data_IF_808901244949
#
_entry.id   IF_808901244949
#
_cell.length_a   1.000
_cell.length_b   1.000
_cell.length_c   1.000
_cell.angle_alpha   90.00
_cell.angle_beta   90.00
_cell.angle_gamma   90.00
#
_symmetry.space_group_name_H-M   'P 1'
#
loop_
_entity.id
_entity.type
_entity.pdbx_description
1 polymer ?
#
# COMPACT_ATOMS: atom_id res chain seq x y z
N UNK A 1 1.41 3.51 -19.00
CA UNK A 1 0.27 2.80 -19.14
C UNK A 1 0.56 1.80 -17.80
N UNK A 2 -0.74 2.14 -17.04
CA UNK A 2 -0.18 1.21 -15.46
C UNK A 2 -0.82 -0.16 -15.77
N UNK A 3 -0.15 -1.03 -15.31
CA UNK A 3 -1.00 -2.42 -15.19
C UNK A 3 -1.73 -2.42 -14.17
N UNK A 4 -3.11 -3.12 -13.67
CA UNK A 4 -3.44 -3.51 -12.81
C UNK A 4 -2.89 -4.64 -12.07
N UNK A 5 -3.17 -4.56 -10.93
CA UNK A 5 -2.15 -5.76 -9.95
C UNK A 5 -2.39 -7.00 -10.45
N UNK A 6 -1.50 -7.98 -10.74
CA UNK A 6 -1.62 -8.91 -11.06
C UNK A 6 -2.47 -9.84 -9.99
N UNK A 7 -2.85 -10.93 -10.41
CA UNK A 7 -3.98 -11.52 -9.56
C UNK A 7 -2.88 -12.32 -8.26
N UNK A 8 -1.72 -12.85 -8.59
CA UNK A 8 -0.46 -13.66 -7.69
C UNK A 8 -0.51 -12.88 -6.99
N UNK A 9 -0.54 -13.55 -5.43
CA UNK A 9 0.04 -13.08 -4.65
C UNK A 9 -0.84 -11.58 -3.97
N UNK A 10 -1.58 -11.31 -4.66
CA UNK A 10 -2.28 -9.85 -4.32
C UNK A 10 -3.58 -10.82 -2.72
N UNK A 11 -3.10 -9.68 -1.98
CA UNK A 11 -4.30 -10.13 -0.70
C UNK A 11 -5.23 -8.88 -0.74
N UNK A 12 -6.32 -9.08 0.19
CA UNK A 12 -7.13 -8.01 -0.05
C UNK A 12 -7.44 -7.77 1.76
N UNK A 13 -7.94 -6.21 1.82
CA UNK A 13 -8.14 -5.85 3.60
C UNK A 13 -9.31 -4.69 3.36
N UNK A 14 -9.70 -4.90 4.02
CA UNK A 14 -10.53 -3.17 3.87
C UNK A 14 -10.74 -2.57 5.55
N UNK A 15 -10.72 -1.42 4.85
CA UNK A 15 -10.67 -0.20 5.74
C UNK A 15 -11.57 0.84 5.72
N UNK A 16 -11.74 1.50 6.80
CA UNK A 16 -13.16 2.08 6.84
C UNK A 16 -14.26 1.99 5.83
N UNK A 17 -14.65 0.83 5.48
CA UNK A 17 -15.64 -0.05 4.64
C UNK A 17 -15.16 -0.01 3.50
N UNK A 18 -14.23 0.54 2.54
CA UNK A 18 -13.18 0.82 1.63
C UNK A 18 -12.39 -0.73 0.95
N UNK A 19 -12.69 -1.40 0.18
CA UNK A 19 -12.12 -2.53 0.01
C UNK A 19 -10.56 -1.98 -1.25
N UNK A 20 -9.80 -2.25 -0.53
CA UNK A 20 -7.90 -2.49 -1.20
C UNK A 20 -7.87 -3.79 -1.48
N UNK A 21 -6.76 -3.67 -2.65
CA UNK A 21 -5.63 -4.82 -2.86
C UNK A 21 -4.19 -4.62 -2.83
N UNK A 22 -3.69 -5.33 -2.07
CA UNK A 22 -2.57 -4.99 -2.34
C UNK A 22 -1.55 -6.12 -2.32
N UNK A 23 -0.17 -6.25 -2.82
CA UNK A 23 1.21 -6.90 -2.99
C UNK A 23 2.20 -6.61 -2.32
N UNK A 24 3.16 -7.43 -2.28
CA UNK A 24 4.58 -6.82 -1.63
C UNK A 24 5.11 -6.92 -3.11
N UNK A 25 5.47 -5.38 -3.31
CA UNK A 25 6.50 -5.56 -4.88
C UNK A 25 8.25 -6.01 -3.85
N UNK A 26 8.72 -7.19 -4.39
CA UNK A 26 10.22 -7.16 -4.40
C UNK A 26 10.66 -5.99 -5.36
N UNK A 27 11.70 -5.10 -4.97
CA UNK A 27 12.66 -4.70 -5.64
C UNK A 27 13.67 -3.70 -5.07
N UNK A 28 15.10 -4.28 -5.05
CA UNK A 28 16.39 -3.88 -5.34
C UNK A 28 16.33 -2.35 -4.29
N UNK A 29 17.15 -2.41 -3.38
CA UNK A 29 17.23 -1.13 -2.64
C UNK A 29 16.99 -0.24 -2.78
N UNK A 30 16.58 0.99 -1.57
CA UNK A 30 16.66 0.30 -0.15
C UNK A 30 15.47 -0.48 0.70
N UNK A 31 14.50 -0.80 0.46
CA UNK A 31 13.24 -1.73 1.24
C UNK A 31 12.39 -2.76 0.12
N UNK A 32 11.64 -3.13 0.64
CA UNK A 32 10.72 -4.08 0.49
C UNK A 32 9.31 -2.88 -0.32
N UNK A 33 8.32 -2.58 -1.37
CA UNK A 33 7.51 -1.76 -1.72
C UNK A 33 6.16 -2.89 -1.38
N UNK A 34 5.29 -1.96 -0.99
CA UNK A 34 3.72 -2.38 -0.76
C UNK A 34 2.67 -1.43 -1.55
N UNK A 35 2.66 -2.14 -2.43
CA UNK A 35 1.60 -1.61 -3.52
C UNK A 35 0.18 -1.67 -3.47
N UNK A 36 -0.71 -0.38 -2.93
CA UNK A 36 -2.22 -0.51 -3.01
C UNK A 36 -3.10 -0.45 -4.16
N UNK A 37 -3.96 -0.77 -4.14
CA UNK A 37 -4.93 0.13 -5.21
C UNK A 37 -6.86 -0.34 -4.15
N UNK A 38 -7.62 0.54 -5.05
CA UNK A 38 -9.07 0.15 -4.66
C UNK A 38 -8.93 -1.42 -5.34
N UNK A 39 -10.33 -1.64 -4.61
CA UNK A 39 -10.58 -3.23 -5.08
C UNK A 39 -11.73 -3.54 -5.90
N UNK A 40 -12.74 -2.34 -5.87
CA UNK A 40 -13.75 -2.26 -6.70
C UNK A 40 -13.88 -1.08 -7.67
N UNK A 41 -12.82 -0.36 -7.29
CA UNK A 41 -13.00 0.81 -8.96
C UNK A 41 -11.35 1.30 -8.71
N UNK A 42 -10.27 0.79 -9.08
CA UNK A 42 -9.18 1.02 -8.97
C UNK A 42 -8.56 2.63 -9.98
N UNK A 43 -7.87 3.17 -9.37
CA UNK A 43 -7.35 4.45 -9.61
C UNK A 43 -6.28 4.70 -9.38
N UNK A 44 -5.77 5.37 -8.82
CA UNK A 44 -4.50 6.20 -8.03
C UNK A 44 -3.63 4.57 -7.16
N UNK A 45 -2.67 4.35 -7.35
CA UNK A 45 -2.28 3.62 -6.57
C UNK A 45 -1.33 4.47 -5.78
N UNK A 46 -1.07 3.68 -4.62
CA UNK A 46 -0.35 4.07 -3.71
C UNK A 46 0.94 2.92 -2.94
N UNK A 47 2.27 3.39 -2.95
CA UNK A 47 3.51 2.58 -2.98
C UNK A 47 3.99 2.70 -1.64
N UNK A 48 4.26 2.29 -0.72
CA UNK A 48 4.47 2.42 0.53
C UNK A 48 5.79 1.67 0.59
N UNK A 49 7.35 2.57 0.56
CA UNK A 49 8.54 1.68 1.00
C UNK A 49 8.86 1.05 2.56
N UNK A 50 8.95 0.01 2.48
CA UNK A 50 8.86 -0.22 4.42
C UNK A 50 10.85 -0.42 4.30
N UNK A 51 11.48 0.09 5.52
CA UNK A 51 13.01 -0.03 5.52
C UNK A 51 12.88 -1.85 5.69
N UNK A 52 14.12 -2.69 5.31
CA UNK A 52 14.35 -4.13 5.42
C UNK A 52 14.65 -4.35 7.06
N UNK A 53 13.46 -5.68 7.31
CA UNK A 53 13.68 -6.31 8.90
C UNK A 53 12.23 -6.06 9.06
N UNK A 54 11.59 -5.36 8.63
CA UNK A 54 9.94 -5.09 8.88
C UNK A 54 9.02 -6.43 8.54
N UNK A 55 8.59 -6.81 9.20
CA UNK A 55 7.20 -7.92 8.39
C UNK A 55 6.30 -6.75 8.07
N UNK A 56 5.76 -7.26 6.67
CA UNK A 56 4.57 -6.39 6.30
C UNK A 56 3.73 -7.42 6.31
N UNK A 57 2.63 -6.72 7.25
CA UNK A 57 1.28 -7.30 7.55
C UNK A 57 0.13 -6.56 7.42
N UNK A 58 -1.02 -7.21 7.77
CA UNK A 58 -2.24 -6.64 7.26
C UNK A 58 -2.38 -4.78 8.26
N UNK A 59 -1.75 -5.27 9.10
CA UNK A 59 -2.35 -3.96 10.14
C UNK A 59 -1.24 -2.80 9.20
N UNK A 60 -0.06 -3.25 9.16
CA UNK A 60 1.02 -2.29 8.52
C UNK A 60 0.50 -1.66 7.37
N UNK A 61 -0.33 -2.79 6.21
CA UNK A 61 -0.78 -2.21 5.44
C UNK A 61 -2.24 -1.25 5.60
N UNK A 62 -3.05 -1.61 6.58
CA UNK A 62 -3.54 -0.63 7.02
C UNK A 62 -3.49 0.98 7.47
N UNK A 63 -2.14 0.95 8.33
CA UNK A 63 -2.03 2.25 9.07
C UNK A 63 -1.01 3.03 7.40
N UNK A 64 -0.82 2.36 6.55
CA UNK A 64 -0.25 2.95 5.47
C UNK A 64 -1.30 3.60 4.59
N UNK A 65 -2.07 2.43 4.01
CA UNK A 65 -3.31 3.32 3.50
C UNK A 65 -3.80 4.74 4.36
N UNK A 66 -4.08 4.38 5.53
CA UNK A 66 -4.55 5.93 6.59
C UNK A 66 -3.82 6.95 6.41
N UNK A 67 -1.96 6.56 6.37
CA UNK A 67 -1.44 7.79 5.96
C UNK A 67 -1.53 8.14 4.95
N UNK A 68 -1.33 7.74 3.80
CA UNK A 68 -2.02 8.42 2.55
C UNK A 68 -3.30 8.75 2.34
N UNK A 69 -4.10 8.54 2.74
CA UNK A 69 -5.51 9.00 2.88
C UNK A 69 -5.04 10.65 3.80
N UNK A 70 -4.51 10.46 4.70
CA UNK A 70 -4.97 11.65 5.65
C UNK A 70 -3.58 12.75 4.73
N UNK A 71 -2.43 12.08 3.71
CA UNK A 71 -2.02 12.95 3.20
C UNK A 71 -2.49 13.33 1.48
N UNK A 72 -3.41 13.34 1.05
CA UNK A 72 -4.41 13.35 0.01
C UNK A 72 -4.40 12.15 -1.16
N UNK A 73 -3.83 10.81 -0.74
CA UNK A 73 -3.85 9.80 -1.37
C UNK A 73 -5.52 10.14 -1.82
N UNK A 74 -5.74 10.18 -3.03
CA UNK A 74 -7.20 9.60 -3.54
C UNK A 74 -7.11 8.44 -4.78
N UNK A 75 -8.02 7.36 -3.89
CA UNK A 75 -7.51 5.72 -4.49
C UNK A 75 -7.83 5.58 -6.37
N UNK A 76 -9.31 6.74 -5.96
CA UNK A 76 -10.06 6.34 -7.41
C UNK A 76 -9.55 7.47 -8.16
N UNK A 77 -8.65 8.39 -7.63
CA UNK A 77 -8.18 9.59 -8.97
C UNK A 77 -6.97 8.82 -9.96
N UNK A 78 -7.25 9.63 -11.12
CA UNK A 78 -5.93 9.17 -11.56
C UNK A 78 -4.63 10.19 -12.13
N UNK A 79 -3.37 9.18 -11.98
CA UNK A 79 -2.15 10.04 -11.88
C UNK A 79 -1.09 9.08 -11.86
N UNK A 80 0.26 9.79 -11.10
CA UNK A 80 1.55 8.89 -10.88
C UNK A 80 0.88 8.14 -9.62
N UNK A 81 1.59 7.34 -9.22
CA UNK A 81 1.77 6.46 -8.09
C UNK A 81 1.82 7.70 -6.93
N UNK A 82 0.99 7.33 -6.00
CA UNK A 82 1.54 8.05 -4.66
C UNK A 82 2.34 7.46 -3.78
N UNK A 83 3.60 7.84 -3.45
CA UNK A 83 4.65 6.98 -3.15
C UNK A 83 4.74 8.24 -1.61
N UNK A 84 4.58 6.96 -0.79
CA UNK A 84 4.87 6.97 0.61
C UNK A 84 6.33 6.24 1.27
N UNK A 85 6.92 6.80 2.13
CA UNK A 85 8.00 6.28 3.05
C UNK A 85 7.55 5.94 4.61
N UNK A 86 7.11 4.48 5.01
CA UNK A 86 6.48 3.96 6.38
C UNK A 86 8.01 4.07 7.23
N UNK A 87 7.76 4.91 8.60
CA UNK A 87 8.50 4.46 9.50
C UNK A 87 9.57 3.43 9.89
N UNK A 88 10.49 2.91 10.53
CA UNK A 88 11.59 1.64 11.16
C UNK A 88 10.30 1.07 11.89
N UNK A 89 9.96 1.75 12.79
CA UNK A 89 9.80 1.58 14.07
C UNK A 89 7.83 1.35 14.15
N UNK A 90 7.50 1.32 12.97
CA UNK A 90 5.73 1.12 13.46
C UNK A 90 5.80 -0.69 14.02
N UNK A 91 5.36 -0.62 15.38
CA UNK A 91 4.88 -1.93 16.35
C UNK A 91 3.71 -1.42 16.31
N UNK A 92 2.97 -2.67 16.26
CA UNK A 92 1.60 -2.72 16.63
C UNK A 92 1.82 -3.08 18.20
N UNK A 93 1.19 -1.13 19.17
CA UNK A 93 1.56 -1.71 20.23
C UNK A 93 0.79 -2.74 21.00
N UNK A 94 1.14 -3.30 22.01
CA UNK A 94 0.52 -4.60 22.50
C UNK A 94 -0.19 -3.90 23.91
#
# INVERSE_FOLDING_TARGET
>A
MGMALARKGTRALTVDGTRYRWVVAPDDEPGLGIVVEAADSPGLRMVAWVEHGNTISPWLVREAILRALAQGWQPQARGPDFVLRLPAHLRRGV
#
